data_IF_751072877477
#
_entry.id   IF_751072877477
#
_cell.length_a   1.000
_cell.length_b   1.000
_cell.length_c   1.000
_cell.angle_alpha   90.00
_cell.angle_beta   90.00
_cell.angle_gamma   90.00
#
_symmetry.space_group_name_H-M   'P 1'
#
loop_
_entity.id
_entity.type
_entity.pdbx_description
1 polymer ?
#
# COMPACT_ATOMS: atom_id res chain seq x y z
N UNK A 1 -10.29 23.95 -18.61
CA UNK A 1 -9.50 23.19 -17.69
C UNK A 1 -10.88 22.18 -16.83
N UNK A 2 -10.86 21.62 -16.72
CA UNK A 2 -11.51 20.96 -15.88
C UNK A 2 -11.27 20.21 -14.65
N UNK A 3 -11.37 20.73 -13.61
CA UNK A 3 -11.27 20.45 -12.02
C UNK A 3 -11.64 19.12 -11.77
N UNK A 4 -11.25 17.74 -12.73
CA UNK A 4 -12.01 16.85 -12.22
C UNK A 4 -10.69 16.08 -11.55
N UNK A 5 -11.36 15.51 -9.98
CA UNK A 5 -10.82 14.73 -9.32
C UNK A 5 -9.76 13.69 -9.86
N UNK A 6 -8.48 13.53 -9.47
CA UNK A 6 -7.95 12.77 -10.00
C UNK A 6 -8.38 11.66 -9.76
N UNK A 7 -9.08 11.15 -8.36
CA UNK A 7 -9.73 10.24 -7.70
C UNK A 7 -11.33 10.08 -8.11
N UNK A 8 -11.45 9.16 -8.69
CA UNK A 8 -12.99 8.56 -8.37
C UNK A 8 -13.56 8.08 -6.98
N UNK A 9 -14.42 9.09 -6.03
CA UNK A 9 -14.61 9.40 -5.18
C UNK A 9 -16.39 9.06 -4.81
N UNK A 10 -16.72 7.92 -5.95
CA UNK A 10 -18.04 7.87 -6.09
C UNK A 10 -18.50 6.15 -5.72
N UNK A 11 -17.78 5.63 -4.90
CA UNK A 11 -17.74 4.48 -4.33
C UNK A 11 -18.21 4.84 -2.53
N UNK A 12 -18.98 3.38 -2.39
CA UNK A 12 -19.48 3.30 -1.15
C UNK A 12 -18.87 3.55 -0.15
N UNK A 13 -19.23 3.84 0.85
CA UNK A 13 -18.13 3.80 1.56
C UNK A 13 -18.36 2.28 2.57
N UNK A 14 -17.27 2.18 3.52
CA UNK A 14 -17.20 1.70 4.65
C UNK A 14 -17.92 1.92 5.95
N UNK A 15 -18.78 0.42 6.01
CA UNK A 15 -19.46 0.77 7.76
C UNK A 15 -18.54 1.62 8.72
N UNK A 16 -17.52 0.94 9.14
CA UNK A 16 -16.44 1.70 10.03
C UNK A 16 -15.32 2.36 9.19
N UNK A 17 -15.29 3.38 10.62
CA UNK A 17 -14.21 4.32 10.14
C UNK A 17 -12.68 3.80 10.48
N UNK A 18 -11.54 3.81 9.93
CA UNK A 18 -10.83 3.27 10.39
C UNK A 18 -9.33 3.83 9.43
N UNK A 19 -8.38 4.04 10.65
CA UNK A 19 -7.07 4.45 10.39
C UNK A 19 -6.09 3.50 10.81
N UNK A 20 -5.06 3.59 10.54
CA UNK A 20 -3.71 2.79 10.79
C UNK A 20 -4.47 0.77 10.46
N UNK A 21 -5.41 0.87 9.33
CA UNK A 21 -5.87 -0.10 9.13
C UNK A 21 -5.27 -0.99 7.78
N UNK A 22 -5.37 -2.38 8.08
CA UNK A 22 -4.55 -3.20 6.83
C UNK A 22 -5.35 -3.60 5.76
N UNK A 23 -4.74 -3.57 4.95
CA UNK A 23 -5.62 -3.74 3.14
C UNK A 23 -4.63 -4.83 2.77
N UNK A 24 -5.02 -6.22 2.14
CA UNK A 24 -5.02 -6.48 0.78
C UNK A 24 -5.98 -7.07 0.04
N UNK A 25 -5.59 -7.03 -1.62
CA UNK A 25 -6.28 -8.03 -2.56
C UNK A 25 -6.35 -9.24 -2.45
N UNK A 26 -7.11 -10.00 -3.03
CA UNK A 26 -7.23 -11.26 -3.71
C UNK A 26 -8.30 -11.25 -4.61
N UNK A 27 -7.62 -11.37 -5.57
CA UNK A 27 -8.35 -11.38 -7.00
C UNK A 27 -8.94 -9.93 -7.47
N UNK A 28 -10.11 -10.16 -7.15
CA UNK A 28 -11.35 -8.68 -7.18
C UNK A 28 -11.99 -7.86 -6.11
N UNK A 29 -10.97 -8.73 -4.80
CA UNK A 29 -11.99 -8.12 -3.71
C UNK A 29 -10.28 -7.83 -3.15
N UNK A 30 -10.78 -6.49 -2.18
CA UNK A 30 -9.88 -5.83 -1.08
C UNK A 30 -10.42 -6.07 0.49
N UNK A 31 -9.93 -6.99 1.36
CA UNK A 31 -10.04 -7.14 2.05
C UNK A 31 -9.46 -5.93 3.34
N UNK A 32 -10.07 -5.17 4.61
CA UNK A 32 -10.08 -4.48 5.12
C UNK A 32 -10.27 -4.71 6.65
N UNK A 33 -8.66 -4.81 7.63
CA UNK A 33 -8.88 -4.86 8.95
C UNK A 33 -8.46 -4.32 9.83
N UNK A 34 -8.66 -4.65 10.92
CA UNK A 34 -8.01 -3.59 11.49
C UNK A 34 -8.56 -1.98 11.93
N UNK A 35 -7.51 -0.99 12.32
CA UNK A 35 -7.67 0.55 12.86
C UNK A 35 -8.10 0.71 13.94
N UNK A 36 -8.33 1.48 14.65
CA UNK A 36 -8.43 1.65 16.49
C UNK A 36 -9.74 1.28 16.52
N UNK A 37 -9.77 0.41 17.52
CA UNK A 37 -11.33 -0.17 18.76
C UNK A 37 -12.01 -1.07 17.27
N UNK A 38 -11.28 -1.87 15.60
CA UNK A 38 -11.88 -2.48 15.26
C UNK A 38 -11.77 -3.48 14.79
N UNK A 39 -12.96 -4.85 15.47
CA UNK A 39 -12.71 -6.63 15.50
C UNK A 39 -13.24 -6.64 13.78
N UNK A 40 -13.81 -6.00 13.19
CA UNK A 40 -14.42 -6.81 12.00
C UNK A 40 -13.79 -6.61 10.70
N UNK A 41 -13.96 -7.59 9.77
CA UNK A 41 -12.85 -7.31 8.48
C UNK A 41 -14.47 -6.96 7.32
N UNK A 42 -13.81 -6.22 6.78
CA UNK A 42 -15.14 -5.75 5.41
C UNK A 42 -14.12 -5.94 4.04
N UNK A 43 -14.87 -6.12 3.31
CA UNK A 43 -14.37 -6.68 2.11
C UNK A 43 -15.09 -5.94 0.86
N UNK A 44 -14.09 -5.06 0.15
CA UNK A 44 -15.05 -4.50 -1.05
C UNK A 44 -14.89 -5.39 -2.33
N UNK A 45 -15.97 -5.57 -2.94
CA UNK A 45 -15.70 -5.87 -4.22
C UNK A 45 -15.76 -5.40 -5.18
N UNK A 46 -14.54 -5.03 -6.18
CA UNK A 46 -14.13 -4.02 -7.47
C UNK A 46 -14.68 -4.48 -8.36
N UNK A 47 -15.73 -5.39 -8.68
CA UNK A 47 -16.57 -5.35 -10.12
C UNK A 47 -17.70 -5.16 -9.46
N UNK A 48 -18.53 -5.96 -8.42
CA UNK A 48 -19.79 -4.72 -7.92
C UNK A 48 -19.86 -3.24 -7.15
N UNK A 49 -18.86 -3.01 -6.81
CA UNK A 49 -18.36 -1.91 -6.45
C UNK A 49 -19.21 -1.71 -5.09
N UNK A 50 -19.28 -3.00 -4.03
CA UNK A 50 -20.12 -3.02 -3.15
C UNK A 50 -19.11 -3.27 -2.10
N UNK A 51 -19.31 -3.27 -0.62
CA UNK A 51 -18.72 -3.55 1.16
C UNK A 51 -19.79 -5.03 1.18
N UNK A 52 -18.75 -6.00 1.46
CA UNK A 52 -19.83 -7.17 2.14
C UNK A 52 -19.17 -7.22 3.21
N UNK A 53 -20.42 -7.34 4.30
CA UNK A 53 -19.66 -7.54 5.85
C UNK A 53 -19.83 -9.17 5.96
N UNK A 54 -18.56 -9.66 7.21
CA UNK A 54 -18.69 -10.93 7.72
C UNK A 54 -19.20 -10.56 8.70
N UNK A 55 -19.37 -11.17 9.71
CA UNK A 55 -19.91 -11.67 10.89
C UNK A 55 -18.37 -12.23 11.81
N UNK A 56 -17.08 -12.47 10.62
CA UNK A 56 -15.87 -12.86 11.38
C UNK A 56 -14.77 -11.74 12.20
N UNK A 57 -15.12 -11.92 13.72
CA UNK A 57 -14.15 -11.30 14.18
C UNK A 57 -13.07 -11.63 14.34
N UNK A 58 -11.16 -10.53 13.98
CA UNK A 58 -10.32 -10.61 14.20
C UNK A 58 -10.29 -10.92 16.23
N UNK A 59 -9.27 -11.80 16.53
CA UNK A 59 -9.16 -12.04 18.07
C UNK A 59 -8.44 -10.57 18.77
N UNK A 60 -8.34 -9.89 18.22
CA UNK A 60 -7.78 -8.67 18.76
C UNK A 60 -7.56 -7.41 18.09
N UNK A 61 -7.84 -6.33 18.49
CA UNK A 61 -8.04 -5.36 18.32
C UNK A 61 -6.28 -4.86 17.72
N UNK A 62 -6.21 -4.16 16.52
CA UNK A 62 -4.80 -3.90 15.78
C UNK A 62 -5.05 -2.61 14.94
N UNK A 63 -4.10 -1.59 15.47
CA UNK A 63 -3.97 -0.76 14.98
C UNK A 63 -3.12 -0.66 14.21
N UNK A 64 -2.51 0.05 13.63
CA UNK A 64 -0.89 0.71 12.83
C UNK A 64 -0.59 -1.20 12.17
N UNK A 65 -1.11 -1.73 12.36
CA UNK A 65 -0.85 -3.29 11.69
C UNK A 65 -0.75 -2.97 10.10
N UNK A 66 -0.22 -4.26 9.46
CA UNK A 66 0.51 -4.70 8.35
C UNK A 66 -0.39 -5.65 7.68
N UNK A 67 -1.10 -5.63 6.17
CA UNK A 67 -1.61 -6.91 5.78
C UNK A 67 -0.53 -7.44 4.32
N UNK A 68 -0.92 -8.61 4.24
CA UNK A 68 -0.45 -8.78 2.98
C UNK A 68 -1.61 -10.07 2.45
N UNK A 69 -1.40 -10.63 1.17
CA UNK A 69 -2.17 -11.92 0.89
C UNK A 69 -1.50 -13.02 0.76
N UNK A 70 -1.33 -14.10 0.28
CA UNK A 70 -0.92 -14.98 0.07
C UNK A 70 -1.97 -16.24 -0.82
N UNK A 71 -1.89 -16.34 -1.74
CA UNK A 71 -3.28 -17.39 -2.17
C UNK A 71 -4.56 -16.88 -1.86
N UNK A 72 -5.62 -17.58 -0.73
CA UNK A 72 -6.76 -17.36 -0.91
C UNK A 72 -6.44 -16.60 0.89
N UNK A 73 -5.55 -16.39 1.52
CA UNK A 73 -5.23 -16.30 2.31
C UNK A 73 -5.33 -14.39 2.78
N UNK A 74 -5.81 -14.08 3.77
CA UNK A 74 -5.47 -12.46 3.94
C UNK A 74 -4.73 -12.63 5.43
N UNK A 75 -3.25 -12.07 5.44
CA UNK A 75 -2.85 -12.27 6.74
C UNK A 75 -2.50 -10.71 7.64
N UNK A 76 -2.98 -10.26 8.78
CA UNK A 76 -2.75 -9.36 9.43
C UNK A 76 -1.47 -8.99 10.45
N UNK A 77 -1.21 -8.46 10.15
CA UNK A 77 0.55 -8.65 11.25
C UNK A 77 0.79 -7.28 12.24
N UNK A 78 1.40 -8.27 12.76
CA UNK A 78 1.59 -6.64 14.22
C UNK A 78 0.29 -6.07 14.82
N UNK A 79 0.93 -4.68 14.92
CA UNK A 79 0.16 -3.18 15.66
C UNK A 79 -0.33 -3.12 16.49
N UNK A 80 -1.33 -2.45 17.04
CA UNK A 80 -0.96 -2.51 18.79
C UNK A 80 -2.81 -2.90 19.15
N UNK A 81 -2.52 -3.18 19.69
CA UNK A 81 -4.08 -3.71 20.68
C UNK A 81 -4.29 -2.60 21.97
N UNK A 82 -5.57 -2.00 22.34
CA UNK A 82 -5.90 -1.12 22.85
C UNK A 82 -7.04 -2.06 23.63
N UNK A 83 -6.49 -2.75 24.77
CA UNK A 83 -7.21 -3.77 25.65
C UNK A 83 -7.83 -2.81 26.87
N UNK A 84 -8.71 -3.00 27.51
CA UNK A 84 -9.39 -2.03 28.68
C UNK A 84 -8.94 -1.22 29.90
N UNK A 85 -7.40 -1.86 29.80
CA UNK A 85 -6.50 -1.54 30.91
C UNK A 85 -5.03 -0.42 30.26
N UNK A 86 -5.44 0.70 29.83
CA UNK A 86 -5.00 2.09 29.81
C UNK A 86 -3.72 2.22 28.72
N UNK A 87 -2.90 0.86 28.63
CA UNK A 87 -1.52 0.79 27.82
C UNK A 87 -1.89 0.29 27.00
N UNK A 88 -1.26 0.39 25.22
CA UNK A 88 -1.55 -0.27 24.67
C UNK A 88 -0.40 -1.32 24.25
N UNK A 89 -1.08 -2.81 24.15
CA UNK A 89 0.27 -3.93 24.11
C UNK A 89 0.14 -4.23 22.20
N UNK A 90 1.26 -3.70 22.42
CA UNK A 90 2.19 -4.26 21.03
C UNK A 90 2.72 -5.41 20.87
N UNK A 91 1.87 -5.72 19.43
CA UNK A 91 1.71 -7.04 18.95
C UNK A 91 2.71 -8.11 18.15
N UNK A 92 3.35 -9.08 18.12
CA UNK A 92 4.52 -9.69 17.78
C UNK A 92 3.46 -10.81 16.91
N UNK A 93 2.12 -10.81 17.24
CA UNK A 93 1.23 -11.94 16.44
C UNK A 93 0.62 -11.87 15.16
N UNK A 94 0.42 -12.70 14.51
CA UNK A 94 -0.04 -12.28 13.15
C UNK A 94 -1.28 -13.59 12.89
N UNK A 95 -2.58 -12.91 12.78
CA UNK A 95 -3.37 -13.72 12.06
C UNK A 95 -4.15 -13.86 10.95
N UNK A 96 -4.40 -14.66 9.83
CA UNK A 96 -4.94 -15.50 8.78
C UNK A 96 -6.23 -15.34 8.92
N UNK A 97 -6.83 -14.87 7.86
CA UNK A 97 -8.24 -14.79 7.23
C UNK A 97 -8.58 -16.16 6.75
N UNK A 98 -8.89 -17.08 6.53
CA UNK A 98 -8.77 -17.83 5.31
C UNK A 98 -10.45 -17.72 4.46
N UNK A 99 -10.05 -17.23 3.30
CA UNK A 99 -11.40 -16.87 2.50
C UNK A 99 -12.38 -17.33 2.23
N UNK A 100 -11.89 -18.87 1.84
CA UNK A 100 -12.81 -19.80 1.41
C UNK A 100 -13.33 -20.56 3.01
N UNK A 101 -13.13 -20.44 4.08
CA UNK A 101 -13.84 -21.05 5.48
C UNK A 101 -14.36 -19.63 6.29
N UNK A 102 -14.04 -18.47 5.54
CA UNK A 102 -14.21 -17.79 6.14
C UNK A 102 -13.61 -17.21 7.88
N UNK A 103 -12.91 -17.86 8.31
CA UNK A 103 -12.34 -18.22 9.38
C UNK A 103 -10.63 -17.06 9.65
N UNK A 104 -10.86 -17.01 10.90
CA UNK A 104 -9.42 -16.48 11.27
C UNK A 104 -8.64 -17.43 12.15
N UNK A 105 -7.27 -17.83 11.89
CA UNK A 105 -6.53 -18.34 12.69
C UNK A 105 -5.23 -17.80 12.98
N UNK A 106 -4.58 -17.86 14.50
CA UNK A 106 -3.55 -17.41 14.40
C UNK A 106 -2.46 -18.24 13.97
N UNK A 107 -0.74 -17.60 13.34
CA UNK A 107 0.08 -17.87 12.73
C UNK A 107 1.27 -17.45 13.77
N UNK A 108 2.36 -18.37 13.59
CA UNK A 108 3.15 -18.02 14.42
C UNK A 108 3.74 -16.59 14.74
N UNK A 109 3.72 -16.14 15.81
CA UNK A 109 4.25 -14.89 15.89
C UNK A 109 6.13 -14.55 15.99
N UNK A 110 5.98 -13.13 15.48
CA UNK A 110 7.86 -12.58 15.07
C UNK A 110 8.08 -12.86 16.45
N UNK A 111 9.85 -12.42 16.19
CA UNK A 111 10.77 -12.69 16.95
C UNK A 111 10.38 -11.36 17.70
N UNK A 112 10.15 -10.36 17.31
CA UNK A 112 9.76 -8.86 17.75
C UNK A 112 8.29 -8.01 17.47
N UNK A 113 7.91 -7.44 18.25
CA UNK A 113 6.69 -6.65 18.55
C UNK A 113 7.07 -5.68 17.44
N UNK A 114 5.84 -5.51 16.44
CA UNK A 114 6.01 -4.64 15.90
C UNK A 114 4.76 -3.85 15.28
N UNK A 115 4.30 -2.79 15.62
CA UNK A 115 3.74 -1.53 15.44
C UNK A 115 4.01 -0.89 14.13
N UNK A 116 3.25 -0.61 12.98
CA UNK A 116 3.97 0.68 12.00
C UNK A 116 4.70 0.00 11.04
N UNK A 117 4.65 -1.51 10.81
CA UNK A 117 5.80 -2.24 10.53
C UNK A 117 5.41 -2.10 8.97
N UNK A 118 6.47 -2.19 8.10
CA UNK A 118 6.44 -2.68 6.36
C UNK A 118 6.42 -4.22 6.63
N UNK A 119 5.36 -4.68 5.27
CA UNK A 119 5.12 -6.18 4.95
C UNK A 119 4.89 -6.36 3.28
N UNK A 120 5.21 -7.41 3.24
CA UNK A 120 5.22 -7.80 1.68
C UNK A 120 5.34 -9.29 0.92
N UNK A 121 5.04 -9.86 0.33
CA UNK A 121 5.49 -11.14 -0.13
C UNK A 121 5.99 -11.07 -1.15
N UNK A 122 7.51 -11.74 -0.96
CA UNK A 122 8.63 -12.17 -1.81
C UNK A 122 8.53 -13.73 -1.95
N UNK A 123 8.42 -14.16 -3.12
CA UNK A 123 8.77 -15.80 -3.29
C UNK A 123 7.72 -16.70 -2.54
N UNK A 124 6.86 -16.26 -2.25
CA UNK A 124 5.43 -17.21 -0.94
C UNK A 124 6.09 -16.78 0.35
N UNK A 125 7.00 -16.20 0.52
CA UNK A 125 7.17 -15.40 1.83
C UNK A 125 6.65 -14.29 2.67
N UNK A 126 6.79 -14.62 3.70
CA UNK A 126 6.10 -13.20 4.15
C UNK A 126 7.28 -11.94 4.78
N UNK A 127 7.44 -11.09 4.29
CA UNK A 127 8.70 -10.31 4.70
C UNK A 127 8.18 -9.26 5.89
N UNK A 128 9.21 -8.66 6.52
CA UNK A 128 8.45 -8.13 7.41
C UNK A 128 9.61 -6.74 8.26
N UNK A 129 9.77 -5.61 8.31
CA UNK A 129 10.50 -4.55 8.85
C UNK A 129 10.38 -3.86 9.07
N UNK A 130 10.86 -3.19 10.30
CA UNK A 130 10.94 -2.12 10.99
C UNK A 130 9.65 -2.20 12.05
N UNK A 131 8.92 -1.00 12.64
CA UNK A 131 7.63 -0.87 13.46
C UNK A 131 8.54 -0.39 14.57
N UNK A 132 7.73 -0.63 15.64
CA UNK A 132 7.80 0.20 17.32
C UNK A 132 7.22 -1.09 17.76
N UNK A 133 8.57 -0.92 18.97
CA UNK A 133 8.33 -2.75 19.55
C UNK A 133 7.77 -2.15 21.39
N UNK A 134 7.37 -0.50 21.32
CA UNK A 134 6.75 0.04 22.58
C UNK A 134 7.92 0.97 23.25
N UNK A 135 9.26 0.68 22.57
CA UNK A 135 10.30 1.18 23.45
C UNK A 135 11.09 1.88 22.36
N UNK A 136 11.40 1.34 21.02
CA UNK A 136 12.25 1.52 19.72
C UNK A 136 11.58 1.18 18.50
N UNK A 137 12.00 2.00 17.62
CA UNK A 137 11.88 2.00 16.30
C UNK A 137 12.83 0.98 15.96
N UNK A 138 12.61 -0.24 14.99
CA UNK A 138 13.15 -1.05 14.55
C UNK A 138 14.18 -0.69 13.55
N UNK A 139 15.09 -1.21 12.69
CA UNK A 139 15.87 -1.70 11.46
C UNK A 139 15.30 -3.15 11.17
N UNK A 140 15.40 -3.99 11.94
CA UNK A 140 15.62 -5.22 12.33
C UNK A 140 14.10 -5.69 11.21
N UNK A 141 14.45 -6.72 9.85
CA UNK A 141 13.66 -7.01 9.39
C UNK A 141 13.59 -8.73 9.45
N UNK A 142 12.74 -9.98 9.65
CA UNK A 142 12.56 -11.54 9.49
C UNK A 142 11.71 -11.59 8.19
N UNK A 143 11.99 -12.85 7.94
CA UNK A 143 11.06 -13.56 7.08
C UNK A 143 10.13 -14.64 7.98
N UNK A 144 9.09 -14.86 7.11
CA UNK A 144 8.55 -16.23 7.68
C UNK A 144 7.97 -16.82 6.32
N UNK A 145 8.50 -18.75 6.31
CA UNK A 145 8.29 -19.62 5.98
C UNK A 145 6.90 -20.48 5.50
N UNK A 146 5.60 -20.17 5.08
CA UNK A 146 4.41 -21.02 5.41
C UNK A 146 4.69 -22.07 5.36
N UNK A 147 5.59 -22.66 4.64
CA UNK A 147 5.89 -24.26 4.16
C UNK A 147 6.67 -24.97 5.59
N UNK A 148 7.32 -23.90 6.16
CA UNK A 148 8.14 -24.37 7.82
C UNK A 148 7.02 -24.08 8.74
N UNK A 149 6.66 -22.55 8.97
CA UNK A 149 5.97 -21.94 10.06
C UNK A 149 6.73 -21.36 10.54
N UNK A 150 7.98 -21.25 10.05
CA UNK A 150 9.25 -20.64 10.47
C UNK A 150 9.66 -19.16 10.02
N UNK A 151 10.40 -18.41 11.28
CA UNK A 151 10.61 -17.13 11.30
C UNK A 151 11.98 -16.82 11.25
N UNK A 152 12.78 -16.72 10.08
CA UNK A 152 14.38 -16.15 10.28
C UNK A 152 14.40 -14.83 9.96
N UNK A 153 15.09 -14.17 10.93
CA UNK A 153 16.30 -12.94 11.16
C UNK A 153 16.47 -12.83 9.27
N UNK A 154 16.08 -11.84 9.31
CA UNK A 154 16.94 -11.04 7.55
C UNK A 154 18.15 -10.11 8.12
N UNK A 155 19.17 -9.74 7.33
CA UNK A 155 19.68 -8.50 7.55
C UNK A 155 19.53 -7.39 7.76
N UNK A 156 19.53 -6.41 8.74
CA UNK A 156 18.72 -5.12 9.09
C UNK A 156 19.18 -4.27 7.73
N UNK A 157 17.91 -3.62 7.95
CA UNK A 157 17.72 -1.72 7.43
C UNK A 157 19.18 -1.14 7.97
N UNK A 158 19.53 -0.21 6.95
CA UNK A 158 20.89 0.68 7.73
C UNK A 158 20.15 1.67 8.08
N UNK A 159 19.02 1.84 8.36
CA UNK A 159 18.12 3.15 8.75
C UNK A 159 16.88 2.37 9.62
N UNK A 160 16.28 2.64 10.94
CA UNK A 160 15.69 2.09 11.87
C UNK A 160 14.12 3.15 11.36
N UNK A 161 12.97 2.77 11.12
CA UNK A 161 11.76 3.15 10.40
C UNK A 161 10.43 2.43 11.81
N UNK A 162 9.81 3.77 12.18
CA UNK A 162 8.71 3.34 12.17
C UNK A 162 7.45 4.15 11.75
N UNK A 163 6.40 3.05 11.43
CA UNK A 163 5.18 3.83 10.49
C UNK A 163 5.93 3.64 8.64
N UNK A 164 6.80 3.19 8.51
CA UNK A 164 6.77 2.71 7.20
C UNK A 164 6.42 2.21 6.23
N UNK A 165 6.23 2.20 4.97
CA UNK A 165 5.58 1.98 3.97
C UNK A 165 6.06 0.70 3.18
N UNK A 166 5.54 -0.83 2.78
CA UNK A 166 6.62 -0.94 1.50
C UNK A 166 5.58 -1.18 0.12
N UNK A 167 6.71 -2.09 -0.64
CA UNK A 167 5.64 -2.42 -1.65
C UNK A 167 6.88 -3.41 -2.35
N UNK A 168 6.35 -4.78 -3.05
CA UNK A 168 6.99 -5.50 -3.49
C UNK A 168 7.00 -5.48 -5.16
N UNK A 169 8.22 -5.38 -5.74
CA UNK A 169 8.43 -5.49 -7.46
C UNK A 169 9.37 -5.93 -7.84
N UNK A 170 9.30 -6.94 -8.84
CA UNK A 170 9.96 -7.52 -9.32
C UNK A 170 11.01 -8.66 -8.19
N UNK A 171 10.29 -9.03 -7.48
CA UNK A 171 10.97 -9.85 -6.45
C UNK A 171 11.71 -9.14 -5.65
N UNK A 172 11.63 -7.72 -5.30
CA UNK A 172 12.78 -6.93 -4.37
C UNK A 172 11.64 -6.64 -3.31
N UNK A 173 11.77 -6.63 -2.06
CA UNK A 173 11.10 -6.11 -1.50
C UNK A 173 12.23 -4.71 -0.40
N UNK A 174 11.06 -3.09 -1.40
CA UNK A 174 11.13 -2.08 -0.99
C UNK A 174 10.44 -1.39 -0.15
N UNK A 175 11.42 -0.67 0.90
CA UNK A 175 10.86 0.27 1.97
C UNK A 175 10.89 1.86 2.23
N UNK A 176 9.99 2.31 2.56
CA UNK A 176 9.90 4.08 2.37
C UNK A 176 9.26 3.99 3.42
N UNK A 177 10.05 5.69 4.04
CA UNK A 177 9.84 6.60 4.67
C UNK A 177 9.72 6.10 6.46
N UNK A 178 8.91 6.63 7.39
CA UNK A 178 9.15 6.47 8.75
C UNK A 178 9.88 7.64 9.36
N UNK A 179 9.65 6.83 10.23
CA UNK A 179 10.69 7.62 11.28
C UNK A 179 11.41 7.11 12.36
N UNK A 180 13.07 7.98 13.29
CA UNK A 180 13.52 7.03 13.63
C UNK A 180 12.99 7.41 15.71
N UNK A 181 13.82 6.93 16.39
CA UNK A 181 13.61 7.12 18.26
C UNK A 181 13.75 8.30 18.54
N UNK A 182 14.42 9.03 17.93
CA UNK A 182 14.02 10.49 18.34
C UNK A 182 12.72 11.57 17.43
N UNK A 183 11.84 10.44 17.14
CA UNK A 183 10.45 10.76 16.26
C UNK A 183 10.86 11.67 14.61
N UNK A 184 12.53 11.53 14.15
CA UNK A 184 12.40 12.51 13.20
C UNK A 184 12.32 11.76 11.61
N UNK A 185 10.96 12.56 11.58
CA UNK A 185 10.98 11.54 9.79
C UNK A 185 12.08 11.94 8.73
N UNK A 186 11.54 11.39 8.10
CA UNK A 186 13.15 10.85 6.89
C UNK A 186 12.31 10.78 5.63
N UNK A 187 12.95 10.80 4.51
CA UNK A 187 12.33 10.31 2.86
C UNK A 187 13.24 9.40 2.49
N UNK A 188 14.24 8.44 3.48
CA UNK A 188 14.98 7.94 2.60
C UNK A 188 13.82 6.32 2.65
N UNK A 189 14.74 5.44 1.59
CA UNK A 189 14.11 3.98 1.01
C UNK A 189 15.23 3.44 0.57
N UNK A 190 15.05 2.05 1.22
CA UNK A 190 15.96 0.99 0.92
C UNK A 190 14.93 -0.28 0.01
N UNK A 191 16.05 -0.66 -0.37
CA UNK A 191 15.61 -2.49 -1.43
C UNK A 191 16.31 -3.06 -0.78
N UNK A 192 16.09 -4.82 -0.38
CA UNK A 192 16.23 -5.51 -0.34
C UNK A 192 16.37 -6.63 -1.53
N UNK A 193 17.55 -7.16 -1.46
CA UNK A 193 17.44 -8.06 -2.81
C UNK A 193 17.97 -9.60 -2.03
N UNK A 194 16.64 -10.34 -2.38
CA UNK A 194 16.91 -11.48 -1.93
C UNK A 194 17.94 -12.52 -2.73
N UNK A 195 18.73 -12.02 -3.85
CA UNK A 195 19.66 -12.63 -4.47
C UNK A 195 20.98 -12.60 -3.85
N UNK A 196 20.85 -11.30 -3.41
CA UNK A 196 22.27 -11.02 -2.73
C UNK A 196 21.86 -11.10 -0.89
N UNK A 197 21.13 -11.17 -0.75
CA UNK A 197 20.33 -11.33 0.97
C UNK A 197 21.07 -9.38 1.41
N UNK A 198 20.95 -9.02 1.21
CA UNK A 198 21.40 -7.58 1.19
C UNK A 198 20.38 -6.21 0.75
N UNK A 199 20.74 -5.16 1.88
CA UNK A 199 19.74 -4.24 1.90
C UNK A 199 20.41 -3.05 1.21
N UNK A 200 19.93 -2.18 0.54
CA UNK A 200 20.33 -1.51 -0.67
C UNK A 200 20.03 0.22 -0.23
N UNK A 201 20.49 1.10 0.00
CA UNK A 201 19.75 2.61 -0.18
C UNK A 201 19.42 2.35 -1.72
N UNK A 202 18.75 3.48 -1.93
CA UNK A 202 17.99 4.11 -3.20
C UNK A 202 18.14 5.75 -2.71
N UNK A 203 17.69 6.23 -4.28
CA UNK A 203 17.35 7.87 -4.08
C UNK A 203 16.09 7.72 -2.88
N UNK A 204 16.68 8.73 -2.55
CA UNK A 204 15.59 9.46 -1.05
C UNK A 204 14.22 9.69 -2.09
N UNK A 205 12.84 9.95 -1.53
CA UNK A 205 11.69 10.44 -1.73
C UNK A 205 12.18 11.95 -1.71
N UNK A 206 11.02 12.97 -2.14
CA UNK A 206 11.05 14.84 -1.86
C UNK A 206 10.91 14.77 -0.58
N UNK A 207 9.93 14.23 -0.22
CA UNK A 207 8.95 14.34 1.24
C UNK A 207 9.37 13.60 2.29
N UNK A 208 9.52 13.47 3.26
CA UNK A 208 9.40 12.49 4.27
C UNK A 208 8.05 12.29 4.65
N UNK A 209 8.05 11.20 5.43
CA UNK A 209 6.40 10.33 4.93
C UNK A 209 6.38 9.07 5.97
N UNK A 210 5.98 9.21 7.15
CA UNK A 210 5.25 8.60 8.17
C UNK A 210 3.91 8.16 7.56
N UNK A 211 3.73 6.73 8.03
CA UNK A 211 2.03 6.25 7.80
C UNK A 211 1.89 6.46 6.38
N UNK A 212 2.51 6.34 5.35
CA UNK A 212 2.04 6.41 3.62
C UNK A 212 1.84 4.92 3.50
N UNK A 213 1.34 5.24 2.45
CA UNK A 213 0.75 3.64 1.94
C UNK A 213 2.04 3.70 0.29
N UNK A 214 2.65 2.62 0.12
CA UNK A 214 3.23 2.48 -1.33
C UNK A 214 3.00 1.06 -1.90
N UNK A 215 2.39 1.06 -3.40
CA UNK A 215 2.37 0.05 -4.09
C UNK A 215 2.76 -0.17 -5.59
N UNK A 216 3.46 -1.93 -6.28
CA UNK A 216 3.48 -1.48 -7.49
C UNK A 216 2.30 -1.04 -8.67
N UNK A 217 3.15 -0.52 -9.40
CA UNK A 217 2.03 -0.62 -10.39
C UNK A 217 2.80 -0.10 -12.13
N UNK A 218 2.46 -1.05 -12.94
CA UNK A 218 3.42 -0.76 -14.25
C UNK A 218 4.93 -0.38 -13.92
N UNK A 219 5.28 -1.50 -13.69
CA UNK A 219 6.85 -2.06 -12.95
C UNK A 219 7.31 -0.73 -12.63
N UNK A 220 6.41 0.08 -11.45
CA UNK A 220 6.81 1.50 -10.89
C UNK A 220 6.80 1.17 -9.06
N UNK A 221 6.58 2.07 -8.57
CA UNK A 221 6.22 2.27 -7.48
C UNK A 221 5.60 3.52 -7.28
N UNK A 222 4.69 3.39 -6.54
CA UNK A 222 4.13 4.60 -6.09
C UNK A 222 3.49 5.16 -4.69
N UNK A 223 4.13 6.00 -4.03
CA UNK A 223 3.84 6.48 -2.82
C UNK A 223 2.90 7.11 -2.35
N UNK A 224 2.09 6.92 -1.30
CA UNK A 224 0.87 7.92 -1.50
C UNK A 224 0.66 8.32 0.03
N UNK A 225 -0.21 9.61 0.05
CA UNK A 225 -0.51 10.17 1.65
C UNK A 225 0.52 9.84 2.50
N UNK A 226 -0.03 9.25 3.76
CA UNK A 226 1.29 9.98 4.92
C UNK A 226 1.24 11.41 5.42
N UNK A 227 2.09 11.64 6.57
CA UNK A 227 2.77 12.92 6.58
C UNK A 227 4.07 13.20 7.29
N UNK A 228 4.47 14.35 7.61
CA UNK A 228 5.55 14.49 8.22
C UNK A 228 5.09 15.44 9.17
N UNK A 229 5.35 15.05 10.13
CA UNK A 229 5.07 15.13 11.68
C UNK A 229 5.78 16.28 12.34
N UNK A 230 6.61 16.66 11.91
CA UNK A 230 7.76 17.58 12.20
C UNK A 230 7.00 18.93 11.85
N UNK A 231 6.38 18.86 10.27
CA UNK A 231 5.71 20.01 9.94
C UNK A 231 4.59 20.27 9.91
N UNK A 232 3.53 18.78 10.90
CA UNK A 232 2.32 18.37 11.32
C UNK A 232 1.45 18.80 9.64
N UNK A 233 1.89 18.20 8.55
CA UNK A 233 1.46 17.88 7.05
C UNK A 233 1.10 16.37 6.65
N UNK A 234 -0.26 16.42 6.92
CA UNK A 234 -0.80 15.59 6.02
C UNK A 234 -0.46 15.37 4.43
N UNK A 235 0.03 14.50 3.41
CA UNK A 235 0.49 14.87 2.23
C UNK A 235 -0.41 14.62 1.59
N UNK A 236 -0.90 15.81 0.55
CA UNK A 236 -1.54 14.95 -0.60
C UNK A 236 -0.55 15.29 -1.84
N UNK A 237 0.30 15.16 -1.83
CA UNK A 237 1.48 14.71 -3.18
C UNK A 237 1.59 13.30 -3.08
N UNK A 238 1.62 12.67 -4.31
CA UNK A 238 2.26 11.45 -4.57
C UNK A 238 3.64 11.40 -5.57
N UNK A 239 4.24 10.35 -5.22
CA UNK A 239 5.77 9.85 -5.68
C UNK A 239 5.98 9.02 -6.08
N UNK A 240 6.24 8.81 -7.38
CA UNK A 240 6.03 7.72 -8.30
C UNK A 240 7.88 7.16 -8.52
N UNK A 241 8.43 6.12 -7.61
CA UNK A 241 9.73 5.51 -8.10
C UNK A 241 9.97 5.05 -9.51
N UNK A 242 11.32 5.14 -9.90
CA UNK A 242 11.60 4.30 -11.10
C UNK A 242 12.76 3.68 -11.05
N UNK A 243 13.06 2.05 -10.69
CA UNK A 243 13.77 1.42 -10.46
C UNK A 243 14.78 1.33 -11.23
N UNK A 244 14.46 1.62 -12.60
CA UNK A 244 15.10 1.41 -13.95
C UNK A 244 17.00 2.24 -13.73
N UNK A 245 16.22 3.65 -13.33
CA UNK A 245 16.78 4.76 -13.13
C UNK A 245 17.13 5.67 -11.84
N UNK A 246 16.53 4.67 -10.77
CA UNK A 246 16.78 5.39 -9.18
C UNK A 246 16.04 6.39 -9.33
N UNK A 247 15.40 6.84 -10.06
CA UNK A 247 14.79 8.51 -9.86
C UNK A 247 12.98 8.26 -9.28
N UNK A 248 12.50 9.62 -8.58
CA UNK A 248 11.61 9.67 -8.09
C UNK A 248 10.85 11.46 -9.04
N UNK A 249 9.51 10.91 -9.27
CA UNK A 249 8.84 11.93 -9.61
C UNK A 249 7.72 12.26 -9.02
N UNK A 250 7.23 13.22 -9.33
CA UNK A 250 5.75 14.04 -8.25
C UNK A 250 4.94 14.48 -8.92
N UNK A 251 3.52 14.40 -8.39
CA UNK A 251 2.26 15.02 -8.81
C UNK A 251 1.75 15.51 -7.43
N UNK A 252 0.93 16.04 -7.47
CA UNK A 252 -0.26 16.96 -6.44
C UNK A 252 -1.90 16.34 -6.73
N UNK A 253 -2.57 15.69 -5.87
CA UNK A 253 -3.58 15.84 -6.37
C UNK A 253 -4.41 16.29 -5.26
N UNK A 254 -5.53 17.16 -5.70
CA UNK A 254 -6.48 18.23 -4.73
C UNK A 254 -7.18 17.34 -3.75
N UNK A 255 -7.23 17.41 -2.34
CA UNK A 255 -8.44 16.71 -1.29
C UNK A 255 -8.20 15.70 -1.16
N UNK A 256 -6.81 15.22 -1.20
CA UNK A 256 -6.55 13.46 -0.90
C UNK A 256 -5.73 13.23 -0.14
N UNK A 257 -5.33 14.29 1.14
CA UNK A 257 -4.94 14.00 2.40
C UNK A 257 -5.50 12.61 3.34
N UNK A 258 -4.14 11.77 3.70
CA UNK A 258 -4.57 10.88 4.36
C UNK A 258 -3.98 9.78 4.77
N UNK A 259 -3.67 10.08 5.91
CA UNK A 259 -2.46 9.44 7.06
C UNK A 259 -3.23 7.95 7.60
N UNK A 260 -2.59 7.54 7.40
CA UNK A 260 -2.09 5.90 8.13
C UNK A 260 -3.65 5.09 7.07
N UNK A 261 -3.74 5.36 5.49
CA UNK A 261 -4.70 5.01 5.05
C UNK A 261 -3.73 3.12 4.48
N UNK A 262 -4.97 2.82 4.17
CA UNK A 262 -4.10 1.34 3.19
C UNK A 262 -4.21 1.87 1.90
N UNK A 263 -3.31 0.74 0.85
CA UNK A 263 -3.70 0.99 -0.56
C UNK A 263 -3.20 -0.24 -1.23
N UNK A 264 -3.58 -0.76 -2.28
CA UNK A 264 -3.63 -1.75 -2.77
C UNK A 264 -4.07 -1.45 -4.28
N UNK A 265 -3.34 -2.30 -5.19
CA UNK A 265 -3.81 -2.36 -7.02
C UNK A 265 -4.35 -3.46 -6.79
N UNK A 266 -5.21 -3.04 -7.78
CA UNK A 266 -6.13 -4.32 -8.71
C UNK A 266 -6.53 -3.46 -9.95
N UNK A 267 -5.76 -4.73 -11.44
CA UNK A 267 -5.89 -4.29 -12.59
C UNK A 267 -5.53 -2.98 -13.48
N UNK A 268 -4.66 -2.59 -12.80
CA UNK A 268 -3.97 -1.15 -13.35
C UNK A 268 -5.34 0.27 -12.54
N UNK A 269 -5.81 -0.30 -11.48
CA UNK A 269 -6.52 0.71 -10.45
C UNK A 269 -5.86 0.58 -9.09
N UNK A 270 -5.86 1.42 -8.61
CA UNK A 270 -5.07 2.23 -6.62
C UNK A 270 -6.54 2.38 -6.58
N UNK A 271 -6.30 1.57 -5.27
CA UNK A 271 -7.64 1.87 -4.31
C UNK A 271 -6.99 2.66 -3.08
N UNK A 272 -7.84 3.49 -2.81
CA UNK A 272 -6.87 4.00 -0.90
C UNK A 272 -8.49 3.63 -0.22
N UNK A 273 -7.68 3.40 0.43
CA UNK A 273 -9.15 3.02 2.09
C UNK A 273 -8.42 3.48 3.36
N UNK A 274 -9.30 4.37 4.01
CA UNK A 274 -9.51 4.54 5.30
C UNK A 274 -8.61 5.53 5.37
N UNK A 275 -8.06 5.55 6.49
CA UNK A 275 -6.65 6.90 7.00
C UNK A 275 -7.74 7.49 7.42
N UNK A 276 -6.94 8.99 8.23
CA UNK A 276 -7.40 10.31 8.38
C UNK A 276 -7.14 11.35 7.68
N UNK A 277 -8.09 12.26 7.98
CA UNK A 277 -7.65 13.64 6.66
C UNK A 277 -7.27 15.05 7.50
N UNK A 278 -6.96 14.70 8.81
CA UNK A 278 -6.43 15.46 9.69
C UNK A 278 -7.51 16.12 10.94
N UNK A 279 -9.06 16.09 10.36
CA UNK A 279 -10.16 15.99 11.39
C UNK A 279 -10.66 14.77 11.51
N UNK A 280 -10.60 13.81 10.90
CA UNK A 280 -11.76 13.00 10.96
C UNK A 280 -11.41 11.28 10.58
N UNK A 281 -11.19 10.43 11.40
CA UNK A 281 -11.22 9.08 10.60
C UNK A 281 -12.62 8.63 9.40
N UNK A 282 -11.37 8.14 8.26
CA UNK A 282 -12.52 8.11 7.26
C UNK A 282 -12.57 6.68 7.02
N UNK A 283 -14.16 6.23 7.05
CA UNK A 283 -14.49 5.59 5.87
C UNK A 283 -14.37 5.46 4.60
N UNK A 284 -14.22 6.05 4.09
CA UNK A 284 -14.38 6.03 2.83
C UNK A 284 -13.13 5.50 1.60
N UNK A 285 -12.88 4.60 0.58
CA UNK A 285 -12.82 4.07 -0.71
C UNK A 285 -12.09 5.41 -1.77
N UNK A 286 -11.42 5.29 -2.33
CA UNK A 286 -10.87 6.35 -3.59
C UNK A 286 -10.16 5.41 -4.17
N UNK A 287 -10.34 5.30 -5.83
CA UNK A 287 -10.00 4.86 -6.50
C UNK A 287 -9.11 5.64 -7.51
N UNK A 288 -7.93 5.16 -8.07
CA UNK A 288 -6.77 6.03 -8.84
C UNK A 288 -6.79 5.28 -10.63
N UNK A 289 -7.14 5.23 -11.72
CA UNK A 289 -6.93 5.00 -12.66
C UNK A 289 -5.37 5.38 -13.36
N UNK A 290 -4.39 4.35 -12.56
CA UNK A 290 -2.77 4.86 -12.99
C UNK A 290 -2.58 5.94 -13.87
N UNK A 291 -2.88 4.79 -15.16
CA UNK A 291 -2.22 5.23 -16.73
C UNK A 291 -3.09 6.42 -17.07
N UNK A 292 -4.57 6.66 -16.50
CA UNK A 292 -5.25 7.95 -16.54
C UNK A 292 -4.30 9.00 -16.46
N UNK A 293 -4.12 9.23 -14.94
CA UNK A 293 -2.98 10.32 -14.25
C UNK A 293 -1.80 10.45 -14.98
N UNK A 294 -1.08 9.32 -15.36
CA UNK A 294 0.13 9.03 -15.88
C UNK A 294 0.12 9.92 -16.86
N UNK A 295 -1.16 9.89 -17.83
CA UNK A 295 -0.59 10.27 -19.57
C UNK A 295 -1.11 12.14 -19.24
N UNK A 296 -2.54 12.07 -17.99
CA UNK A 296 -2.98 13.81 -17.99
C UNK A 296 -1.82 14.77 -17.08
N UNK A 297 -1.07 13.90 -16.56
CA UNK A 297 -0.22 14.95 -15.53
C UNK A 297 1.57 15.05 -16.42
N UNK A 298 1.89 14.07 -17.20
CA UNK A 298 2.99 13.82 -18.17
C UNK A 298 2.96 13.78 -20.04
N UNK A 299 2.38 14.60 -20.24
CA UNK A 299 2.15 14.21 -21.69
C UNK A 299 3.09 13.85 -22.33
N UNK A 300 4.85 14.37 -21.77
CA UNK A 300 5.69 13.66 -22.65
C UNK A 300 5.87 12.13 -22.47
N UNK A 301 5.39 11.35 -21.59
CA UNK A 301 5.43 10.13 -21.46
C UNK A 301 4.35 9.42 -22.68
N UNK A 302 3.38 10.26 -23.07
CA UNK A 302 2.72 9.80 -24.20
C UNK A 302 3.09 10.09 -25.53
N UNK A 303 3.79 11.25 -25.57
CA UNK A 303 4.34 11.51 -26.61
C UNK A 303 5.81 10.30 -27.47
N UNK A 304 6.52 9.71 -26.15
CA UNK A 304 7.17 8.85 -25.83
C UNK A 304 6.71 7.67 -26.38
N UNK A 305 5.01 7.50 -26.64
CA UNK A 305 4.33 6.06 -26.78
C UNK A 305 3.73 6.16 -28.11
N UNK A 306 4.57 7.54 -28.80
CA UNK A 306 3.78 7.80 -29.94
C UNK A 306 2.25 7.89 -30.53
N UNK A 307 1.31 8.79 -28.91
CA UNK A 307 0.39 9.20 -28.92
C UNK A 307 0.64 10.57 -29.15
N UNK A 308 -0.49 11.05 -30.08
CA UNK A 308 -0.23 12.42 -30.77
C UNK A 308 -1.32 13.44 -29.56
N UNK A 309 -1.46 14.81 -29.03
CA UNK A 309 -1.96 15.41 -28.22
C UNK A 309 -3.15 15.65 -28.48
N UNK A 310 -4.15 15.47 -29.84
CA UNK A 310 -4.88 15.49 -30.31
C UNK A 310 -5.62 14.21 -30.16
N UNK A 311 -5.68 12.66 -29.90
CA UNK A 311 -6.10 11.91 -29.55
C UNK A 311 -6.40 11.70 -28.05
N UNK A 312 -5.37 12.14 -27.27
CA UNK A 312 -5.25 11.92 -25.56
C UNK A 312 -6.46 12.07 -25.19
N UNK A 313 -7.29 12.86 -25.13
CA UNK A 313 -8.50 12.90 -24.81
C UNK A 313 -9.40 11.40 -25.47
N UNK A 314 -9.30 11.32 -26.46
CA UNK A 314 -10.07 9.85 -26.48
C UNK A 314 -9.51 8.57 -26.32
N UNK A 315 -7.97 8.09 -25.93
CA UNK A 315 -7.68 7.38 -25.41
C UNK A 315 -6.95 7.09 -23.78
N UNK A 316 -7.41 8.33 -23.50
CA UNK A 316 -7.29 8.40 -21.99
C UNK A 316 -9.43 7.50 -21.50
N UNK A 317 -10.60 8.11 -22.50
CA UNK A 317 -11.72 7.32 -22.45
C UNK A 317 -10.98 6.39 -22.65
N UNK A 318 -10.62 5.76 -23.45
CA UNK A 318 -10.46 4.28 -24.44
C UNK A 318 -10.09 3.42 -22.81
N UNK A 319 -9.10 4.07 -22.27
CA UNK A 319 -8.40 3.42 -20.65
C UNK A 319 -9.45 3.04 -19.81
N UNK A 320 -10.75 4.09 -19.94
CA UNK A 320 -11.71 3.91 -19.26
C UNK A 320 -11.99 2.46 -19.17
N UNK A 321 -11.96 1.71 -20.11
CA UNK A 321 -12.21 0.09 -20.64
C UNK A 321 -11.36 -0.76 -20.31
N UNK A 322 -9.99 -0.29 -20.09
CA UNK A 322 -8.66 -1.40 -19.77
C UNK A 322 -8.35 -1.63 -18.95
N UNK A 323 -7.55 -2.68 -18.28
CA UNK A 323 -7.10 -2.95 -17.12
C UNK A 323 -5.78 -3.00 -16.84
N UNK A 324 -4.99 -3.22 -17.86
CA UNK A 324 -3.30 -3.06 -17.72
C UNK A 324 -2.93 -2.18 -18.81
N UNK A 325 -1.55 -1.58 -18.91
CA UNK A 325 -1.24 -0.75 -20.17
C UNK A 325 -0.25 -1.71 -20.99
N UNK A 326 0.67 -2.83 -20.29
CA UNK A 326 0.80 -4.03 -21.31
C UNK A 326 -0.04 -4.47 -22.30
N UNK A 327 -1.02 -5.45 -21.81
CA UNK A 327 -2.13 -6.22 -22.55
C UNK A 327 -2.37 -5.05 -23.93
N UNK A 328 -2.74 -4.04 -23.27
CA UNK A 328 -3.20 -2.71 -24.33
C UNK A 328 -2.40 -2.46 -25.26
N UNK A 329 -1.04 -2.37 -25.20
CA UNK A 329 -0.41 -2.25 -26.08
C UNK A 329 0.63 -2.86 -26.83
N UNK A 330 0.20 -4.62 -26.82
CA UNK A 330 0.08 -5.52 -27.81
C UNK A 330 -0.57 -5.55 -28.63
N UNK A 331 -1.92 -5.38 -27.57
CA UNK A 331 -3.65 -5.16 -28.63
C UNK A 331 -2.95 -4.44 -29.66
N UNK A 332 -2.27 -2.89 -29.22
CA UNK A 332 -3.12 -2.11 -30.37
C UNK A 332 -2.03 -1.62 -31.71
N UNK A 333 -0.99 -2.40 -31.02
CA UNK A 333 0.72 -3.05 -31.91
C UNK A 333 0.19 -4.16 -32.78
N UNK A 334 -0.68 -4.83 -32.99
CA UNK A 334 -1.13 -6.05 -33.57
C UNK A 334 -2.23 -5.43 -34.23
N UNK A 335 -3.00 -4.51 -34.23
CA UNK A 335 -4.04 -3.80 -35.04
C UNK A 335 -3.63 -2.17 -35.34
N UNK A 336 -2.59 -2.00 -36.32
CA UNK A 336 -2.30 -1.30 -36.97
C UNK A 336 -3.28 -1.20 -37.73
N UNK A 337 -4.32 -1.94 -38.13
CA UNK A 337 -5.27 -1.84 -39.22
C UNK A 337 -6.66 -0.90 -38.88
N UNK A 338 -6.60 -0.84 -37.65
CA UNK A 338 -8.34 -0.41 -36.92
C UNK A 338 -7.89 1.71 -37.06
N UNK A 339 -7.10 1.94 -36.84
CA UNK A 339 -6.77 3.54 -36.45
C UNK A 339 -5.88 4.20 -37.65
N UNK A 340 -6.76 4.76 -38.91
CA UNK A 340 -6.45 5.49 -39.79
C UNK A 340 -6.79 6.98 -38.80
N UNK A 341 -5.67 7.54 -39.13
CA UNK A 341 -5.51 9.08 -38.15
C UNK A 341 -6.09 10.02 -39.07
#
# INVERSE_FOLDING_TARGET
MSNSDDFNTNLPSMHHKRHGCAAAAIGSQIFVAGGRNDLTIEIFDTLRKEWIMTNSIIMNTRECCAAVSLGDKFTVIGGSSIDAEDFPDFLSSMVEYDTILQQWSPLPSMNNRRMGCAAGVVDGKIFVAGGFDGFHCSSSAEEYDPATQRWTDMPPMHFQRFGCAAAVLDEKFYVFGGCNDEGIDHPSAEVYDPASNQWSMISSMKAARQFCAAVPIEGKIIVMGGGDFGDELVLSTYEIYDPTNDQWSSFTSEHNERWGCAAVEIRGTIYLVGGHDRVNPLNTIKSLRFMAVLLDKQPGVARDMGIDDNAMPSFISYLGHYCKFTTMWEIMRNRQDLFSW
#
